data_IF_444875386001
#
_entry.id   IF_444875386001
#
_cell.length_a   1.000
_cell.length_b   1.000
_cell.length_c   1.000
_cell.angle_alpha   90.00
_cell.angle_beta   90.00
_cell.angle_gamma   90.00
#
_symmetry.space_group_name_H-M   'P 1'
#
loop_
_entity.id
_entity.type
_entity.pdbx_description
1 polymer ?
#
# COMPACT_ATOMS: atom_id res chain seq x y z
N UNK A 1 -10.94 -1.01 -17.68
CA UNK A 1 -10.31 -1.15 -16.25
C UNK A 1 -10.51 0.52 -15.74
N UNK A 2 -11.40 0.17 -14.35
CA UNK A 2 -11.78 0.93 -13.26
C UNK A 2 -10.39 2.22 -13.28
N UNK A 3 -9.44 1.23 -12.53
CA UNK A 3 -8.00 1.91 -11.65
C UNK A 3 -7.77 3.18 -13.14
N UNK A 4 -8.26 2.53 -14.20
CA UNK A 4 -7.39 3.82 -15.20
C UNK A 4 -7.74 4.85 -15.48
N UNK A 5 -9.41 5.13 -15.20
CA UNK A 5 -10.16 6.12 -15.22
C UNK A 5 -10.28 6.82 -13.92
N UNK A 6 -9.57 6.75 -13.14
CA UNK A 6 -9.85 7.54 -11.13
C UNK A 6 -9.42 8.54 -11.47
N UNK A 7 -8.33 9.16 -12.37
CA UNK A 7 -8.00 10.35 -12.81
C UNK A 7 -9.02 11.56 -12.84
N UNK A 8 -10.21 10.33 -13.92
CA UNK A 8 -11.26 11.42 -14.20
C UNK A 8 -11.92 11.99 -12.37
N UNK A 9 -12.00 11.20 -11.29
CA UNK A 9 -12.40 12.06 -10.35
C UNK A 9 -11.63 12.78 -9.23
N UNK A 10 -10.56 13.49 -9.88
CA UNK A 10 -9.54 14.75 -9.29
C UNK A 10 -10.41 15.77 -8.66
N UNK A 11 -10.47 16.13 -7.66
CA UNK A 11 -11.29 16.83 -7.31
C UNK A 11 -12.69 16.63 -6.80
N UNK A 12 -12.98 15.34 -6.35
CA UNK A 12 -13.94 14.94 -5.63
C UNK A 12 -13.56 14.41 -4.41
N UNK A 13 -14.88 14.01 -3.48
CA UNK A 13 -14.43 13.28 -2.68
C UNK A 13 -14.09 12.05 -2.26
N UNK A 14 -14.32 11.43 -3.74
CA UNK A 14 -14.24 10.15 -3.52
C UNK A 14 -12.79 9.28 -3.97
N UNK A 15 -12.50 7.99 -3.31
CA UNK A 15 -11.29 7.71 -3.19
C UNK A 15 -11.08 6.03 -4.09
N UNK A 16 -10.61 6.32 -4.88
CA UNK A 16 -10.66 4.35 -5.45
C UNK A 16 -9.55 3.84 -4.72
N UNK A 17 -9.75 2.85 -4.36
CA UNK A 17 -8.93 1.85 -3.41
C UNK A 17 -8.98 0.50 -4.63
N UNK A 18 -7.87 -0.21 -5.13
CA UNK A 18 -8.07 -1.74 -5.42
C UNK A 18 -8.54 -2.82 -4.27
N UNK A 19 -9.51 -3.06 -5.09
CA UNK A 19 -10.30 -4.23 -4.09
C UNK A 19 -9.18 -5.78 -3.79
N UNK A 20 -8.95 -5.88 -3.12
CA UNK A 20 -7.90 -6.66 -2.63
C UNK A 20 -8.48 -8.22 -1.53
N UNK A 21 -7.76 -8.84 -1.95
CA UNK A 21 -8.28 -10.53 -1.24
C UNK A 21 -8.44 -10.28 0.42
N UNK A 22 -9.20 -10.94 1.12
CA UNK A 22 -8.98 -10.89 1.87
C UNK A 22 -7.51 -11.40 2.97
N UNK A 23 -7.32 -12.12 2.90
CA UNK A 23 -6.14 -12.40 3.20
C UNK A 23 -4.99 -11.24 2.48
N UNK A 24 -4.63 -11.04 1.25
CA UNK A 24 -3.79 -9.70 1.39
C UNK A 24 -4.21 -8.91 2.80
N UNK A 25 -5.01 -8.20 2.14
CA UNK A 25 -5.48 -7.17 3.72
C UNK A 25 -5.32 -7.73 4.55
N UNK A 26 -4.94 -8.51 5.43
CA UNK A 26 -4.75 -9.06 6.75
C UNK A 26 -3.18 -9.02 6.60
N UNK A 27 -2.60 -9.67 6.02
CA UNK A 27 -1.23 -9.10 5.34
C UNK A 27 -0.77 -8.07 5.61
N UNK A 28 -1.11 -7.34 4.81
CA UNK A 28 -0.88 -5.86 4.80
C UNK A 28 -1.09 -5.15 6.20
N UNK A 29 -2.08 -5.26 6.77
CA UNK A 29 -2.28 -5.10 8.51
C UNK A 29 -0.90 -5.31 9.05
N UNK A 30 -0.57 -5.93 9.21
CA UNK A 30 0.71 -7.08 9.82
C UNK A 30 1.81 -5.79 9.43
N UNK A 31 2.04 -5.26 8.07
CA UNK A 31 3.00 -4.81 7.86
C UNK A 31 3.07 -3.29 7.61
N UNK A 32 1.77 -2.90 8.04
CA UNK A 32 1.81 -1.07 7.51
C UNK A 32 2.55 -1.05 9.39
N UNK A 33 2.76 -1.66 10.12
CA UNK A 33 3.71 -0.51 11.46
C UNK A 33 4.86 -0.81 10.90
N UNK A 34 5.36 -1.97 10.79
CA UNK A 34 6.57 -1.88 10.44
C UNK A 34 7.11 -0.44 8.79
N UNK A 35 6.10 -0.47 8.30
CA UNK A 35 6.46 0.64 6.84
C UNK A 35 6.14 1.82 7.25
N UNK A 36 5.43 2.25 8.64
CA UNK A 36 5.33 3.52 9.38
C UNK A 36 6.51 3.61 9.88
N UNK A 37 7.08 2.76 11.37
CA UNK A 37 8.54 2.83 11.91
C UNK A 37 9.31 3.44 10.32
N UNK A 38 9.63 2.70 9.55
CA UNK A 38 10.77 2.42 8.70
C UNK A 38 10.35 3.95 7.97
N UNK A 39 9.68 4.17 7.51
CA UNK A 39 9.55 5.79 6.43
C UNK A 39 10.13 6.96 8.17
N UNK A 40 9.38 6.90 9.08
CA UNK A 40 10.02 7.59 10.51
C UNK A 40 11.22 7.15 10.50
N UNK A 41 12.35 6.42 10.35
CA UNK A 41 13.72 6.58 10.59
C UNK A 41 14.33 6.72 8.62
N UNK A 42 13.64 7.32 7.90
CA UNK A 42 13.93 8.10 6.52
C UNK A 42 13.93 6.98 5.77
N UNK A 43 13.77 5.96 5.72
CA UNK A 43 13.75 4.80 4.52
C UNK A 43 12.78 4.87 4.13
N UNK A 44 12.87 4.49 2.62
CA UNK A 44 12.39 4.53 1.70
C UNK A 44 11.19 2.92 1.61
N UNK A 45 10.06 3.40 2.46
CA UNK A 45 9.28 2.18 2.32
C UNK A 45 7.68 1.71 1.80
N UNK A 46 7.33 0.91 0.85
CA UNK A 46 6.07 0.76 0.77
C UNK A 46 5.51 -0.22 0.26
N UNK A 47 4.34 -0.07 0.89
CA UNK A 47 3.74 -1.74 0.19
C UNK A 47 3.21 -2.04 -1.07
N UNK A 48 3.28 -2.78 -2.17
CA UNK A 48 2.98 -3.50 -3.05
C UNK A 48 2.10 -4.72 -2.95
N UNK A 49 1.16 -4.77 -3.28
CA UNK A 49 0.07 -6.33 -2.89
C UNK A 49 0.37 -6.21 -1.62
N UNK A 50 1.03 -7.62 -1.14
CA UNK A 50 1.11 -8.27 0.08
C UNK A 50 2.52 -8.04 0.77
N UNK A 51 3.07 -7.06 0.00
CA UNK A 51 4.83 -7.38 0.21
C UNK A 51 5.43 -5.62 0.83
N UNK A 52 5.66 -5.62 1.73
CA UNK A 52 6.61 -4.23 2.42
C UNK A 52 7.89 -4.45 1.55
N UNK A 53 8.24 -2.92 0.56
CA UNK A 53 9.48 -3.19 0.06
C UNK A 53 9.99 -1.82 1.39
N UNK A 54 11.72 -1.88 1.21
CA UNK A 54 12.20 -1.03 2.20
C UNK A 54 13.67 -1.18 1.49
N UNK A 55 13.84 0.02 1.03
CA UNK A 55 14.94 -0.04 0.47
C UNK A 55 15.01 -0.34 -0.59
N UNK A 56 14.29 -1.39 -1.12
CA UNK A 56 14.66 -2.32 -2.58
C UNK A 56 14.52 -3.92 -1.96
N UNK A 57 14.44 -3.81 -0.58
CA UNK A 57 14.55 -5.32 0.13
C UNK A 57 12.94 -5.22 0.57
N UNK A 58 12.60 -6.62 -0.17
CA UNK A 58 10.95 -7.10 0.06
C UNK A 58 10.66 -7.83 1.36
N UNK A 59 10.00 -7.23 1.85
CA UNK A 59 9.92 -7.98 3.29
C UNK A 59 8.19 -8.80 3.04
N UNK A 60 7.79 -9.53 3.54
CA UNK A 60 6.56 -10.61 3.49
C UNK A 60 6.07 -10.62 5.15
N UNK A 61 4.88 -10.65 5.06
CA UNK A 61 4.24 -10.67 6.37
C UNK A 61 3.89 -12.49 6.97
#
# INVERSE_FOLDING_TARGET
MVLKRWKELDGTVFMVFEQLPQDVIQNRRKLVPKMKNARRQGKRAYLAYDTLNMDGVPQRA
#
